data_IF_358725504439
#
_entry.id   IF_358725504439
#
_cell.length_a   1.000
_cell.length_b   1.000
_cell.length_c   1.000
_cell.angle_alpha   90.00
_cell.angle_beta   90.00
_cell.angle_gamma   90.00
#
_symmetry.space_group_name_H-M   'P 1'
#
loop_
_entity.id
_entity.type
_entity.pdbx_description
1 polymer ?
#
# COMPACT_ATOMS: atom_id res chain seq x y z
N UNK A 1 -9.80 -8.00 19.51
CA UNK A 1 -10.09 -9.37 18.05
C UNK A 1 -9.13 -8.05 17.50
N UNK A 2 -8.50 -8.83 16.51
CA UNK A 2 -7.09 -8.17 15.53
C UNK A 2 -8.09 -8.52 13.42
N UNK A 3 -8.20 -7.33 13.63
CA UNK A 3 -9.06 -7.59 12.47
C UNK A 3 -7.44 -8.20 11.14
N UNK A 4 -7.59 -9.21 10.42
CA UNK A 4 -6.90 -10.00 9.88
C UNK A 4 -6.97 -9.35 8.53
N UNK A 5 -6.74 -8.22 8.42
CA UNK A 5 -6.91 -7.39 6.87
C UNK A 5 -5.43 -7.65 6.37
N UNK A 6 -4.73 -8.56 5.22
CA UNK A 6 -3.72 -9.21 4.64
C UNK A 6 -2.38 -7.63 4.63
N UNK A 7 -2.85 -6.65 4.94
CA UNK A 7 -1.74 -5.61 5.30
C UNK A 7 -1.04 -5.50 5.89
N UNK A 8 -1.29 -5.89 7.31
CA UNK A 8 -1.15 -6.21 8.82
C UNK A 8 -1.06 -7.28 8.86
N UNK A 9 -0.84 -8.25 8.12
CA UNK A 9 0.20 -10.10 8.33
C UNK A 9 1.68 -9.87 7.67
N UNK A 10 2.63 -10.31 8.58
CA UNK A 10 4.06 -10.16 8.29
C UNK A 10 4.30 -10.87 6.78
N UNK A 11 4.99 -10.00 5.80
CA UNK A 11 5.51 -10.32 4.25
C UNK A 11 5.58 -11.65 4.25
N UNK A 12 6.24 -12.30 5.31
CA UNK A 12 5.88 -13.83 4.83
C UNK A 12 5.33 -14.54 4.42
N UNK A 13 3.42 -14.53 5.62
CA UNK A 13 2.41 -14.87 5.80
C UNK A 13 1.84 -14.34 4.84
N UNK A 14 1.78 -13.22 4.08
CA UNK A 14 0.47 -12.95 3.17
C UNK A 14 0.21 -13.54 2.32
N UNK A 15 1.15 -14.52 1.77
CA UNK A 15 0.97 -15.71 0.20
C UNK A 15 -0.03 -16.33 1.18
N UNK A 16 0.67 -16.96 2.07
CA UNK A 16 -0.64 -18.10 3.11
C UNK A 16 -1.77 -17.46 3.39
N UNK A 17 -1.88 -16.76 3.84
CA UNK A 17 -3.09 -16.31 4.68
C UNK A 17 -4.51 -15.67 3.53
N UNK A 18 -3.66 -15.33 2.32
CA UNK A 18 -4.40 -15.35 1.35
C UNK A 18 -4.84 -16.48 0.28
N UNK A 19 -3.96 -17.45 0.31
CA UNK A 19 -4.80 -19.09 0.09
C UNK A 19 -5.76 -19.55 1.36
N UNK A 20 -5.28 -19.38 2.72
CA UNK A 20 -6.65 -19.70 3.71
C UNK A 20 -8.00 -18.92 2.80
N UNK A 21 -7.70 -17.81 2.79
CA UNK A 21 -8.95 -16.55 2.63
C UNK A 21 -9.82 -17.83 1.22
N UNK A 22 -8.84 -17.83 0.07
CA UNK A 22 -9.11 -18.71 -0.75
C UNK A 22 -9.96 -19.80 -0.76
N UNK A 23 -9.54 -20.56 0.03
CA UNK A 23 -10.14 -22.02 0.70
C UNK A 23 -11.30 -21.92 1.67
N UNK A 24 -11.42 -20.90 2.39
CA UNK A 24 -12.71 -20.79 3.21
C UNK A 24 -14.23 -19.52 2.10
N UNK A 25 -14.19 -18.84 1.35
CA UNK A 25 -14.80 -18.51 0.30
C UNK A 25 -15.68 -18.72 -0.52
N UNK A 26 -16.88 -18.41 -1.18
CA UNK A 26 -17.05 -19.30 -1.75
C UNK A 26 -16.81 -19.06 -3.15
N UNK A 27 -17.02 -20.31 -4.43
CA UNK A 27 -16.45 -19.64 -5.66
C UNK A 27 -16.81 -18.56 -6.29
N UNK A 28 -17.70 -17.57 -6.40
CA UNK A 28 -18.54 -16.73 -6.33
C UNK A 28 -17.58 -15.28 -6.75
N UNK A 29 -16.42 -15.50 -5.12
CA UNK A 29 -15.68 -14.37 -5.06
C UNK A 29 -14.15 -14.72 -6.21
N UNK A 30 -13.75 -16.18 -6.85
CA UNK A 30 -12.89 -16.18 -7.72
C UNK A 30 -12.95 -15.08 -8.43
N UNK A 31 -13.29 -14.30 -9.14
CA UNK A 31 -13.15 -13.26 -10.64
C UNK A 31 -11.93 -12.60 -9.66
N UNK A 32 -12.67 -11.89 -8.46
CA UNK A 32 -11.92 -10.88 -7.12
C UNK A 32 -10.39 -11.28 -6.59
N UNK A 33 -10.54 -12.96 -6.65
CA UNK A 33 -9.44 -13.62 -6.24
C UNK A 33 -8.43 -13.09 -7.13
N UNK A 34 -8.71 -13.68 -8.37
CA UNK A 34 -7.88 -13.90 -9.65
C UNK A 34 -7.22 -11.98 -9.86
N UNK A 35 -8.37 -11.35 -9.66
CA UNK A 35 -8.14 -9.83 -9.50
C UNK A 35 -6.49 -9.89 -8.28
N UNK A 36 -6.73 -9.94 -7.11
CA UNK A 36 -5.79 -9.92 -6.11
C UNK A 36 -4.39 -10.78 -6.46
N UNK A 37 -4.68 -12.07 -6.89
CA UNK A 37 -3.60 -12.60 -7.05
C UNK A 37 -3.09 -12.22 -8.31
N UNK A 38 -3.34 -11.50 -9.58
CA UNK A 38 -2.73 -10.74 -10.43
C UNK A 38 -2.13 -9.70 -10.25
N UNK A 39 -2.61 -8.77 -9.42
CA UNK A 39 -1.85 -7.25 -9.21
C UNK A 39 -1.11 -7.11 -7.77
N UNK A 40 -1.72 -8.07 -6.65
CA UNK A 40 -1.17 -8.02 -5.41
C UNK A 40 -0.45 -9.18 -4.80
N UNK A 41 -0.98 -10.17 -5.19
CA UNK A 41 0.44 -11.03 -4.84
C UNK A 41 1.23 -12.14 -5.23
N UNK A 42 1.05 -12.07 -6.97
CA UNK A 42 1.59 -12.38 -7.69
C UNK A 42 1.45 -14.30 -8.14
N UNK A 43 2.21 -14.87 -9.45
CA UNK A 43 1.99 -15.81 -9.74
C UNK A 43 3.36 -16.60 -9.46
N UNK A 44 3.72 -18.21 -9.24
CA UNK A 44 4.79 -18.55 -9.26
C UNK A 44 5.74 -17.84 -10.45
N UNK A 45 5.65 -17.45 -11.73
CA UNK A 45 6.68 -16.80 -12.60
C UNK A 45 6.29 -15.71 -12.76
N UNK A 46 5.13 -14.98 -12.16
CA UNK A 46 4.87 -13.51 -12.67
C UNK A 46 5.12 -12.65 -11.23
N UNK A 47 5.57 -11.71 -11.34
CA UNK A 47 5.78 -10.82 -10.35
C UNK A 47 4.14 -10.14 -10.28
N UNK A 48 3.37 -9.73 -8.87
CA UNK A 48 2.45 -9.18 -9.13
C UNK A 48 3.06 -7.45 -9.44
N UNK A 49 2.18 -6.56 -10.20
CA UNK A 49 2.43 -5.38 -10.36
C UNK A 49 2.52 -4.75 -9.45
N UNK A 50 1.93 -4.81 -7.99
CA UNK A 50 1.83 -3.72 -6.93
C UNK A 50 2.57 -5.04 -6.12
N UNK A 51 3.61 -4.90 -5.75
CA UNK A 51 4.15 -5.84 -4.57
C UNK A 51 4.30 -5.94 -3.30
N UNK A 52 4.27 -7.05 -2.54
CA UNK A 52 3.88 -7.13 -1.24
C UNK A 52 4.36 -5.74 -0.49
N UNK A 53 5.90 -5.59 -0.36
CA UNK A 53 6.49 -4.38 0.79
C UNK A 53 5.63 -2.97 -0.20
N UNK A 54 5.31 -2.85 -0.73
CA UNK A 54 4.21 -1.59 -1.31
C UNK A 54 3.36 -1.10 -0.80
N UNK A 55 2.54 -1.93 -0.32
CA UNK A 55 1.49 -1.91 0.55
C UNK A 55 0.98 -2.17 1.79
N UNK A 56 2.19 -3.35 2.40
CA UNK A 56 2.26 -3.96 3.79
C UNK A 56 2.42 -2.70 4.44
N UNK A 57 1.65 -2.92 5.89
CA UNK A 57 1.69 -1.97 6.68
C UNK A 57 2.24 -2.39 8.23
N UNK A 58 2.46 -3.81 8.00
CA UNK A 58 3.00 -4.83 9.34
C UNK A 58 4.32 -4.01 10.42
N UNK A 59 5.10 -3.81 9.14
CA UNK A 59 6.25 -3.08 10.02
C UNK A 59 5.94 -2.01 10.36
N UNK A 60 5.52 -1.08 9.39
CA UNK A 60 4.93 0.45 9.39
C UNK A 60 4.30 0.69 11.34
N UNK A 61 3.45 -0.05 11.83
CA UNK A 61 2.53 0.09 12.77
C UNK A 61 3.22 -0.81 13.91
N UNK A 62 4.10 -1.57 13.49
CA UNK A 62 5.12 -1.86 14.84
C UNK A 62 5.83 -0.58 14.98
N UNK A 63 6.26 0.24 14.44
CA UNK A 63 7.93 0.80 14.10
C UNK A 63 6.97 2.46 14.60
N UNK A 64 5.33 2.48 15.07
CA UNK A 64 4.43 3.43 15.03
C UNK A 64 5.15 4.39 14.00
N UNK A 65 5.08 4.10 12.65
CA UNK A 65 5.36 5.02 11.72
C UNK A 65 4.00 5.76 11.12
N UNK A 66 4.26 7.14 10.74
CA UNK A 66 2.77 7.64 9.94
C UNK A 66 2.43 6.83 9.06
N UNK A 67 1.31 6.81 9.14
CA UNK A 67 0.43 5.62 8.09
C UNK A 67 -0.02 6.67 6.96
N UNK A 68 0.54 7.85 6.97
CA UNK A 68 -0.49 8.87 5.86
C UNK A 68 0.94 9.29 5.73
N UNK A 69 0.97 10.03 4.02
CA UNK A 69 1.77 11.09 3.32
C UNK A 69 1.68 12.58 3.81
N UNK A 70 0.56 12.86 4.84
CA UNK A 70 0.24 13.81 5.42
C UNK A 70 0.95 14.86 6.01
N UNK A 71 2.56 14.83 6.50
CA UNK A 71 3.63 15.28 6.26
C UNK A 71 4.30 15.78 5.44
N UNK A 72 4.07 14.64 4.35
CA UNK A 72 4.85 15.30 3.16
C UNK A 72 3.90 16.05 2.22
N UNK A 73 2.76 15.79 2.04
CA UNK A 73 1.91 16.96 1.44
C UNK A 73 1.46 18.11 1.90
N UNK A 74 1.98 18.33 3.70
CA UNK A 74 1.96 19.15 4.21
C UNK A 74 3.10 20.30 4.15
N UNK A 75 4.64 19.97 3.26
CA UNK A 75 5.70 20.19 3.88
C UNK A 75 5.54 20.61 2.02
N UNK A 76 4.91 19.73 1.09
CA UNK A 76 4.93 20.33 -0.65
C UNK A 76 4.20 21.84 -0.55
N UNK A 77 3.02 21.55 0.23
CA UNK A 77 1.84 22.86 0.77
C UNK A 77 3.14 23.71 0.81
N UNK A 78 3.17 23.78 2.12
CA UNK A 78 4.02 24.69 2.33
C UNK A 78 5.44 25.20 1.50
N UNK A 79 5.93 24.64 1.12
CA UNK A 79 7.54 25.20 -0.22
C UNK A 79 6.13 25.70 -1.21
N UNK A 80 5.12 25.13 -1.46
CA UNK A 80 4.47 25.69 -3.24
C UNK A 80 3.89 27.08 -2.59
N UNK A 81 3.03 27.28 -1.82
CA UNK A 81 2.84 28.30 -0.64
C UNK A 81 3.82 29.69 -0.35
N UNK A 82 5.02 29.24 -0.03
CA UNK A 82 6.12 30.42 0.14
C UNK A 82 6.39 30.95 -0.82
N UNK A 83 7.15 29.61 -1.73
CA UNK A 83 8.07 30.29 -2.57
C UNK A 83 7.33 31.12 -3.80
N UNK A 84 5.97 31.17 -3.77
CA UNK A 84 5.14 31.47 -4.94
C UNK A 84 4.84 32.91 -4.63
N UNK A 85 5.17 33.18 -2.70
CA UNK A 85 5.31 34.45 -2.22
C UNK A 85 6.59 35.42 -2.15
N UNK A 86 7.55 34.70 -2.52
CA UNK A 86 9.08 35.46 -2.76
C UNK A 86 9.98 35.27 -4.26
N UNK A 87 8.83 34.88 -5.20
CA UNK A 87 9.66 34.71 -6.51
C UNK A 87 9.23 36.36 -7.16
N UNK A 88 10.06 37.40 -6.72
CA UNK A 88 9.99 38.67 -7.79
C UNK A 88 10.88 38.28 -9.30
N UNK A 89 10.54 37.20 -9.78
CA UNK A 89 11.90 37.55 -11.15
C UNK A 89 10.75 39.06 -11.92
N UNK A 90 11.87 39.70 -11.59
CA UNK A 90 12.20 40.77 -12.55
C UNK A 90 12.46 40.29 -13.82
N UNK A 91 11.57 40.09 -14.54
CA UNK A 91 11.96 39.95 -16.15
C UNK A 91 12.81 40.62 -16.34
N UNK A 92 14.23 40.76 -16.71
CA UNK A 92 14.95 41.31 -17.56
C UNK A 92 14.37 41.02 -19.16
#
# INVERSE_FOLDING_TARGET
>A
MMHKDLCYVPESDVVYEFKQLMSQLDKSFDPFFKYIEKYYIGKKKKVARYQIPTWNLYNRVLEELPRTNNSVESWHNAFTTNEKKHLNIIAL
#
